data_IF_367759161637
#
_entry.id   IF_367759161637
#
_cell.length_a   1.000
_cell.length_b   1.000
_cell.length_c   1.000
_cell.angle_alpha   90.00
_cell.angle_beta   90.00
_cell.angle_gamma   90.00
#
_symmetry.space_group_name_H-M   'P 1'
#
loop_
_entity.id
_entity.type
_entity.pdbx_description
1 polymer ?
#
# COMPACT_ATOMS: atom_id res chain seq x y z
N UNK A 1 -2.17 -2.19 -6.38
CA UNK A 1 -2.22 -1.00 -7.62
C UNK A 1 -2.97 -2.18 -8.65
N UNK A 2 -2.66 -2.36 -9.29
CA UNK A 2 -3.18 -3.13 -10.52
C UNK A 2 -4.73 -3.59 -10.75
N UNK A 3 -4.92 -3.86 -9.47
CA UNK A 3 -6.12 -5.25 -9.37
C UNK A 3 -7.18 -3.56 -9.53
N UNK A 4 -6.60 -2.66 -8.14
CA UNK A 4 -7.51 -1.34 -7.90
C UNK A 4 -8.05 -0.89 -9.80
N UNK A 5 -7.31 -0.71 -10.91
CA UNK A 5 -7.33 -0.24 -11.65
C UNK A 5 -8.47 -1.23 -12.37
N UNK A 6 -8.16 -2.18 -12.51
CA UNK A 6 -8.66 -3.36 -12.99
C UNK A 6 -10.19 -3.36 -12.51
N UNK A 7 -10.22 -3.14 -11.15
CA UNK A 7 -11.65 -2.61 -10.56
C UNK A 7 -12.14 -1.80 -11.22
N UNK A 8 -11.79 -0.41 -11.35
CA UNK A 8 -12.31 0.66 -11.85
C UNK A 8 -12.88 -0.02 -13.37
N UNK A 9 -12.15 -0.08 -14.16
CA UNK A 9 -12.22 -0.64 -15.58
C UNK A 9 -13.42 -0.95 -15.57
N UNK A 10 -13.94 -2.29 -14.46
CA UNK A 10 -14.70 -3.14 -14.37
C UNK A 10 -15.84 -2.16 -14.08
N UNK A 11 -16.01 -0.98 -13.91
CA UNK A 11 -17.07 -0.18 -12.74
C UNK A 11 -17.55 -0.84 -11.77
N UNK A 12 -16.35 -1.80 -10.61
CA UNK A 12 -16.51 -2.52 -9.57
C UNK A 12 -16.48 -1.10 -8.51
N UNK A 13 -16.04 0.05 -9.31
CA UNK A 13 -16.07 1.17 -7.94
C UNK A 13 -16.70 2.26 -8.51
N UNK A 14 -18.07 2.30 -8.00
CA UNK A 14 -18.55 3.55 -8.41
C UNK A 14 -19.06 4.69 -7.63
N UNK A 15 -18.50 4.78 -6.20
CA UNK A 15 -17.99 5.74 -5.52
C UNK A 15 -16.29 6.95 -5.93
N UNK A 16 -15.51 6.03 -6.36
CA UNK A 16 -14.48 5.98 -6.40
C UNK A 16 -13.67 6.28 -7.62
N UNK A 17 -12.73 7.20 -8.10
CA UNK A 17 -11.89 7.28 -9.34
C UNK A 17 -10.49 7.26 -9.08
N UNK A 18 -9.41 6.59 -9.67
CA UNK A 18 -8.27 6.79 -9.85
C UNK A 18 -7.58 7.79 -10.57
N UNK A 19 -7.26 8.92 -9.69
CA UNK A 19 -7.14 10.35 -10.99
C UNK A 19 -5.68 10.18 -10.51
N UNK A 20 -4.37 9.88 -9.53
CA UNK A 20 -2.86 9.94 -9.65
C UNK A 20 -2.91 8.65 -8.71
N UNK A 21 -1.41 8.19 -9.29
CA UNK A 21 -0.28 7.79 -9.23
C UNK A 21 0.61 8.16 -8.70
N UNK A 22 1.19 8.38 -7.68
CA UNK A 22 2.58 8.88 -6.99
C UNK A 22 3.46 7.19 -6.89
N UNK A 23 4.60 7.59 -7.17
CA UNK A 23 5.75 6.87 -7.11
C UNK A 23 7.09 7.19 -6.63
N UNK A 24 7.85 6.52 -5.64
CA UNK A 24 8.59 6.90 -4.68
C UNK A 24 9.90 6.99 -5.67
N UNK A 25 10.22 6.18 -6.73
CA UNK A 25 11.22 6.28 -8.11
C UNK A 25 10.63 6.42 -9.40
N UNK A 26 11.50 7.48 -10.16
CA UNK A 26 11.24 7.58 -11.63
C UNK A 26 11.13 5.61 -12.07
N UNK A 27 10.26 5.30 -13.12
CA UNK A 27 11.00 4.40 -13.85
C UNK A 27 10.41 2.85 -13.02
N UNK A 28 9.67 3.19 -12.01
CA UNK A 28 8.86 1.52 -11.70
C UNK A 28 7.57 1.31 -12.53
N UNK A 29 7.55 0.40 -12.24
CA UNK A 29 6.11 -0.09 -13.38
C UNK A 29 4.80 0.03 -13.18
N UNK A 30 4.92 1.11 -11.93
CA UNK A 30 3.65 1.61 -10.98
C UNK A 30 2.90 2.75 -12.23
N UNK A 31 4.34 3.49 -12.90
CA UNK A 31 3.87 4.69 -13.23
C UNK A 31 3.46 4.29 -14.83
N UNK A 32 4.08 2.90 -15.33
CA UNK A 32 3.52 2.70 -16.73
C UNK A 32 1.60 2.17 -16.68
N UNK A 33 2.09 1.07 -15.61
CA UNK A 33 0.43 1.31 -15.25
C UNK A 33 -0.55 2.02 -15.23
N UNK A 34 -0.02 2.95 -14.65
CA UNK A 34 -1.12 4.50 -14.54
C UNK A 34 -0.91 4.92 -16.02
N UNK A 35 0.12 4.80 -16.56
CA UNK A 35 -0.57 6.19 -18.17
C UNK A 35 -0.83 4.92 -19.16
N UNK A 36 -0.84 3.63 -19.19
CA UNK A 36 -1.83 2.48 -20.02
C UNK A 36 -3.52 3.03 -19.46
N UNK A 37 -3.65 3.18 -17.76
CA UNK A 37 -4.92 3.42 -17.34
C UNK A 37 -5.46 4.86 -17.99
N UNK A 38 -4.40 5.31 -18.32
CA UNK A 38 -5.12 7.35 -18.85
C UNK A 38 -5.11 7.59 -17.26
N UNK A 39 -4.00 7.40 -16.24
CA UNK A 39 -3.94 8.07 -14.82
C UNK A 39 -2.94 8.61 -14.88
N UNK A 40 -2.90 10.03 -14.47
CA UNK A 40 -1.82 10.61 -14.29
C UNK A 40 -0.70 9.92 -13.35
N UNK A 41 0.83 10.23 -13.72
CA UNK A 41 1.74 8.85 -12.90
C UNK A 41 2.90 10.53 -12.39
N UNK A 42 3.11 10.87 -11.02
CA UNK A 42 4.00 11.47 -11.28
C UNK A 42 5.31 10.61 -9.88
N UNK A 43 6.21 11.34 -9.47
CA UNK A 43 7.17 11.10 -8.74
C UNK A 43 7.68 12.07 -7.86
N UNK A 44 7.32 11.27 -6.46
CA UNK A 44 7.86 12.20 -5.10
C UNK A 44 9.14 11.37 -4.25
N UNK A 45 10.01 11.43 -4.56
CA UNK A 45 11.23 10.71 -3.98
C UNK A 45 11.39 11.43 -2.24
N UNK A 46 11.30 10.38 -1.40
CA UNK A 46 11.95 10.72 -0.18
C UNK A 46 13.57 11.23 -0.12
N UNK A 47 14.42 10.92 -1.22
CA UNK A 47 15.39 11.00 -0.87
C UNK A 47 16.14 12.82 -1.75
N UNK A 48 15.28 13.30 -2.37
CA UNK A 48 15.27 14.20 -2.67
C UNK A 48 15.16 15.55 -1.72
N UNK A 49 14.66 15.25 -0.54
CA UNK A 49 14.56 15.95 0.37
C UNK A 49 15.33 15.93 1.67
N UNK A 50 15.79 16.81 2.31
CA UNK A 50 16.70 16.95 3.55
C UNK A 50 15.95 16.03 4.44
N UNK A 51 14.68 16.53 4.94
CA UNK A 51 13.64 16.17 6.31
C UNK A 51 12.69 15.21 5.67
N UNK A 52 12.08 15.23 6.65
CA UNK A 52 11.00 14.01 6.64
C UNK A 52 9.96 15.17 6.40
N UNK A 53 9.39 16.12 6.92
CA UNK A 53 8.89 17.43 6.89
C UNK A 53 9.11 17.86 5.54
N UNK A 54 9.92 18.38 5.24
CA UNK A 54 10.26 18.58 3.66
C UNK A 54 9.43 17.84 2.37
N UNK A 55 9.35 16.42 2.41
CA UNK A 55 9.29 15.20 2.06
C UNK A 55 7.59 15.31 2.28
N UNK A 56 6.78 15.27 3.11
CA UNK A 56 5.69 15.06 3.74
C UNK A 56 4.67 16.70 2.88
N UNK A 57 5.44 17.77 2.93
CA UNK A 57 5.10 18.93 2.40
C UNK A 57 4.72 18.95 0.70
N UNK A 58 5.69 18.28 0.72
CA UNK A 58 6.03 18.03 -0.86
C UNK A 58 4.90 17.12 -1.80
N UNK A 59 4.60 15.95 -0.55
CA UNK A 59 3.52 14.74 -1.01
C UNK A 59 2.37 15.79 -0.73
N UNK A 60 2.28 16.46 0.25
CA UNK A 60 0.84 16.57 0.96
C UNK A 60 0.60 18.08 -0.97
N UNK A 61 1.69 19.01 -1.01
CA UNK A 61 0.98 19.86 -2.04
C UNK A 61 0.63 19.10 -3.29
N UNK A 62 1.63 17.99 -4.00
CA UNK A 62 0.92 17.03 -4.60
C UNK A 62 -0.46 16.37 -4.56
N UNK A 63 -0.98 15.86 -3.75
CA UNK A 63 -2.41 15.74 -3.43
C UNK A 63 -3.44 16.61 -3.17
N UNK A 64 -3.13 17.55 -2.83
CA UNK A 64 -4.19 18.32 -2.62
C UNK A 64 -4.31 19.41 -4.10
N UNK A 65 -2.90 19.53 -5.01
CA UNK A 65 -3.03 20.05 -6.20
C UNK A 65 -4.15 19.25 -7.28
N UNK A 66 -4.06 17.92 -7.02
CA UNK A 66 -5.09 16.80 -7.66
C UNK A 66 -6.17 16.50 -6.75
N UNK A 67 -6.79 17.36 -5.78
CA UNK A 67 -8.14 17.06 -5.64
C UNK A 67 -8.15 15.97 -4.85
N UNK A 68 -6.81 15.35 -4.26
CA UNK A 68 -6.92 13.89 -3.79
C UNK A 68 -7.91 13.55 -2.59
N UNK A 69 -8.75 12.98 -2.20
CA UNK A 69 -9.98 12.80 -0.84
C UNK A 69 -9.96 11.41 -0.22
N UNK A 70 -9.05 10.86 -0.46
CA UNK A 70 -8.37 9.30 -0.01
C UNK A 70 -6.93 8.84 -1.13
N UNK A 71 -6.39 8.46 -0.21
CA UNK A 71 -5.06 7.73 -0.48
C UNK A 71 -5.02 5.87 -0.07
N UNK A 72 -4.54 5.29 -1.01
CA UNK A 72 -3.92 4.25 -0.77
C UNK A 72 -2.83 3.91 -1.03
N UNK A 73 -2.24 3.35 -0.05
CA UNK A 73 -0.63 2.94 -0.29
C UNK A 73 -0.86 1.10 -0.94
N UNK A 74 -0.26 1.22 -1.62
CA UNK A 74 0.37 -0.20 -2.23
C UNK A 74 1.70 -0.45 -2.57
N UNK A 75 1.67 -0.80 -1.33
CA UNK A 75 3.62 -1.45 -1.59
C UNK A 75 4.27 0.16 -1.90
N UNK A 76 4.14 1.31 -1.29
CA UNK A 76 4.18 2.34 -0.77
C UNK A 76 5.61 2.18 0.45
N UNK A 77 6.90 2.37 0.27
CA UNK A 77 7.61 1.76 1.28
C UNK A 77 7.85 2.66 2.56
N UNK A 78 7.99 4.79 1.87
CA UNK A 78 8.47 5.28 2.60
C UNK A 78 7.23 5.59 3.33
N UNK A 79 7.53 5.81 5.03
CA UNK A 79 7.12 6.12 6.16
C UNK A 79 6.38 7.49 5.62
N UNK A 80 5.13 7.72 5.92
CA UNK A 80 4.50 9.12 5.79
C UNK A 80 4.55 9.65 7.27
N UNK A 81 4.85 10.77 7.33
CA UNK A 81 4.67 11.57 8.55
C UNK A 81 3.74 12.09 9.00
N UNK A 82 3.27 12.72 10.15
CA UNK A 82 2.47 13.21 11.02
C UNK A 82 1.47 14.40 9.91
N UNK A 83 2.55 15.26 9.50
CA UNK A 83 1.46 15.95 8.80
C UNK A 83 0.77 15.61 7.94
N UNK A 84 0.99 14.32 7.06
CA UNK A 84 0.23 13.96 5.81
C UNK A 84 -0.74 13.01 6.64
N UNK A 85 -0.58 12.29 7.68
CA UNK A 85 -1.47 11.48 8.66
C UNK A 85 -2.48 12.57 8.79
N UNK A 86 -2.45 13.81 9.71
CA UNK A 86 -3.28 14.60 10.08
C UNK A 86 -4.13 15.02 9.15
N UNK A 87 -3.03 15.33 7.90
CA UNK A 87 -4.32 16.18 6.84
C UNK A 87 -5.49 14.92 5.70
N UNK A 88 -5.30 13.98 5.99
CA UNK A 88 -6.30 12.90 5.91
C UNK A 88 -6.77 11.53 6.69
N UNK A 89 -7.46 12.44 7.75
CA UNK A 89 -7.95 11.55 9.09
C UNK A 89 -8.43 10.77 8.22
N UNK A 90 -8.72 9.25 9.14
CA UNK A 90 -9.51 7.92 8.35
C UNK A 90 -9.23 8.17 6.58
N UNK A 91 -8.56 8.53 5.99
CA UNK A 91 -8.74 8.91 4.53
C UNK A 91 -7.44 8.02 3.64
N UNK A 92 -6.18 7.28 4.90
CA UNK A 92 -5.26 6.79 3.86
C UNK A 92 -5.44 5.37 4.27
N UNK A 93 -5.58 4.60 3.71
CA UNK A 93 -5.41 3.07 3.53
C UNK A 93 -4.15 2.55 3.23
N UNK A 94 -3.68 1.31 3.85
CA UNK A 94 -2.73 0.84 3.37
C UNK A 94 -3.36 -0.74 3.75
N UNK A 95 -2.79 -2.12 2.80
CA UNK A 95 -2.91 -2.88 2.77
C UNK A 95 -1.31 -3.65 3.03
N UNK A 96 -1.46 -4.44 3.85
CA UNK A 96 -0.52 -5.11 4.52
C UNK A 96 -0.57 -6.96 4.45
N UNK A 97 0.55 -7.25 3.46
CA UNK A 97 0.26 -9.17 3.53
C UNK A 97 0.64 -9.81 4.42
N UNK A 98 -0.33 -9.72 5.61
CA UNK A 98 -0.49 -10.81 6.80
C UNK A 98 -2.34 -10.62 7.10
N UNK A 99 -2.02 -11.08 8.20
CA UNK A 99 -3.36 -11.03 9.26
C UNK A 99 -2.61 -10.17 10.50
N UNK A 100 -3.18 -9.22 10.50
CA UNK A 100 -2.50 -8.00 11.68
C UNK A 100 -3.23 -8.26 12.81
N UNK A 101 -2.60 -8.76 13.73
CA UNK A 101 -1.25 -8.42 14.41
C UNK A 101 -0.21 -9.03 14.28
N UNK A 102 -0.16 -10.17 13.41
CA UNK A 102 0.89 -10.91 12.91
C UNK A 102 1.86 -10.56 12.12
N UNK A 103 3.59 -10.72 11.95
CA UNK A 103 3.61 -10.64 10.93
C UNK A 103 3.71 -9.09 10.30
N UNK A 104 3.37 -8.03 10.97
CA UNK A 104 3.45 -6.47 10.79
C UNK A 104 4.09 -5.91 11.75
N UNK A 105 4.60 -4.51 10.56
CA UNK A 105 5.31 -3.51 11.89
C UNK A 105 6.82 -3.37 11.28
N UNK A 106 7.42 -2.60 11.90
CA UNK A 106 8.93 -2.51 11.24
C UNK A 106 9.89 -3.78 10.92
N UNK A 107 10.12 -3.81 9.37
CA UNK A 107 11.24 -4.54 8.95
C UNK A 107 10.46 -5.80 8.29
N UNK A 108 8.69 -6.02 8.13
CA UNK A 108 8.49 -7.06 7.85
C UNK A 108 7.33 -6.43 6.41
N UNK A 109 8.12 -6.44 5.27
CA UNK A 109 7.11 -6.25 4.07
C UNK A 109 7.88 -6.85 2.57
N UNK A 110 7.22 -7.27 1.56
CA UNK A 110 6.93 -7.24 0.45
C UNK A 110 7.09 -9.50 0.81
N UNK A 111 8.63 -10.03 0.13
CA UNK A 111 8.44 -11.34 0.32
C UNK A 111 8.47 -11.94 1.63
N UNK A 112 9.20 -10.91 2.69
CA UNK A 112 9.79 -11.13 4.33
C UNK A 112 8.80 -11.36 4.76
N UNK A 113 7.38 -11.21 4.47
CA UNK A 113 6.28 -11.22 5.26
C UNK A 113 5.62 -12.78 5.27
N UNK A 114 6.10 -13.32 3.91
CA UNK A 114 5.66 -14.66 3.72
C UNK A 114 6.54 -15.89 4.19
N UNK A 115 8.14 -15.35 4.17
CA UNK A 115 8.91 -16.26 4.42
C UNK A 115 8.99 -16.16 5.78
N UNK A 116 8.36 -15.65 7.03
CA UNK A 116 8.66 -15.53 8.40
C UNK A 116 7.41 -16.21 8.64
N UNK A 117 5.95 -16.13 8.19
CA UNK A 117 4.94 -16.67 8.25
C UNK A 117 5.02 -18.34 7.81
N UNK A 118 5.83 -18.77 7.05
CA UNK A 118 5.94 -20.36 6.55
C UNK A 118 7.60 -20.60 7.56
N UNK A 119 8.37 -19.80 7.88
CA UNK A 119 9.01 -20.66 8.83
C UNK A 119 8.78 -20.66 10.17
N UNK A 120 7.73 -19.53 10.80
CA UNK A 120 7.47 -19.71 12.16
C UNK A 120 6.03 -21.06 11.89
N UNK A 121 5.81 -21.48 10.96
CA UNK A 121 4.94 -22.72 10.48
C UNK A 121 3.48 -22.46 10.87
N UNK A 122 2.60 -21.00 10.87
CA UNK A 122 1.52 -20.66 10.74
C UNK A 122 0.85 -21.60 9.48
N UNK A 123 -0.42 -22.43 10.38
CA UNK A 123 -1.22 -22.36 8.73
C UNK A 123 -2.11 -21.69 8.35
N UNK A 124 -2.52 -20.60 9.02
CA UNK A 124 -3.34 -19.19 8.18
C UNK A 124 -2.32 -18.04 7.83
N UNK A 125 -2.20 -17.43 7.02
CA UNK A 125 -2.01 -15.85 6.84
C UNK A 125 -3.22 -15.34 6.16
N UNK A 126 -2.77 -14.23 5.18
CA UNK A 126 -3.59 -13.47 4.26
C UNK A 126 -3.26 -12.19 4.03
N UNK A 127 -3.79 -10.99 4.04
CA UNK A 127 -3.88 -10.00 3.85
C UNK A 127 -4.98 -8.98 4.92
N UNK A 128 -4.90 -7.70 4.97
CA UNK A 128 -5.31 -6.77 5.79
C UNK A 128 -4.99 -5.42 5.25
N UNK A 129 -6.34 -4.88 5.41
CA UNK A 129 -6.75 -3.29 4.96
C UNK A 129 -6.53 -2.99 6.34
N UNK A 130 -6.34 -1.67 6.16
CA UNK A 130 -6.13 -0.71 7.48
C UNK A 130 -5.96 0.38 7.25
N UNK A 131 -6.68 1.68 8.15
CA UNK A 131 -6.10 2.98 8.36
C UNK A 131 -5.20 2.99 8.75
N UNK A 132 -4.06 3.97 8.02
CA UNK A 132 -3.39 4.63 8.91
C UNK A 132 -3.08 5.34 9.62
N UNK A 133 -2.05 5.01 10.65
CA UNK A 133 -1.99 6.05 11.55
C UNK A 133 -0.24 6.04 11.76
N UNK A 134 0.38 7.02 12.83
CA UNK A 134 1.57 6.93 13.16
C UNK A 134 2.12 5.95 13.71
N UNK A 135 1.50 4.84 14.18
CA UNK A 135 2.09 3.47 14.36
C UNK A 135 2.41 2.82 13.19
N UNK A 136 3.32 2.20 12.67
CA UNK A 136 3.31 1.62 11.37
C UNK A 136 2.63 0.08 11.39
N UNK A 137 2.15 -0.33 10.54
CA UNK A 137 0.59 -1.12 10.78
C UNK A 137 -0.32 -1.51 12.17
N UNK A 138 -0.47 -0.06 12.91
CA UNK A 138 -0.96 -0.01 13.81
C UNK A 138 -2.58 0.34 13.48
N UNK A 139 -3.51 1.04 12.58
CA UNK A 139 -4.18 1.55 12.47
C UNK A 139 -5.17 1.04 12.52
N UNK A 140 -6.76 1.25 12.79
CA UNK A 140 -7.83 -0.04 12.48
C UNK A 140 -8.01 -0.77 11.48
N UNK A 141 -8.70 -2.07 11.84
CA UNK A 141 -8.61 -2.81 10.46
C UNK A 141 -9.62 -2.04 9.87
N UNK A 142 -10.40 -2.55 8.94
CA UNK A 142 -10.96 -2.22 7.81
C UNK A 142 -11.59 -3.66 7.52
N UNK A 143 -10.61 -4.31 6.91
CA UNK A 143 -10.91 -5.83 6.26
C UNK A 143 -9.71 -6.70 6.39
N UNK A 144 -10.11 -7.91 6.42
CA UNK A 144 -8.94 -9.09 6.34
C UNK A 144 -9.59 -10.05 5.34
N UNK A 145 -8.79 -10.70 4.64
CA UNK A 145 -8.84 -12.01 4.31
C UNK A 145 -8.09 -13.13 4.34
N UNK A 146 -8.51 -14.34 4.97
CA UNK A 146 -7.70 -15.34 5.43
C UNK A 146 -6.81 -16.02 4.21
N UNK A 147 -6.00 -16.70 4.21
CA UNK A 147 -5.18 -17.60 3.06
C UNK A 147 -4.95 -18.81 3.81
N UNK A 148 -4.99 -19.64 3.46
CA UNK A 148 -4.17 -21.35 3.84
C UNK A 148 -2.95 -21.17 3.57
N UNK A 149 -1.95 -21.74 4.21
CA UNK A 149 -0.81 -22.09 3.93
C UNK A 149 -0.25 -23.66 3.83
N UNK A 150 -0.36 -24.04 2.69
CA UNK A 150 -0.51 -25.27 2.00
C UNK A 150 1.14 -25.88 2.17
N UNK A 151 1.13 -27.68 2.13
CA UNK A 151 2.45 -28.11 2.50
C UNK A 151 3.00 -27.82 1.03
N UNK A 152 4.36 -27.65 0.90
CA UNK A 152 5.41 -27.27 -0.28
C UNK A 152 5.35 -25.86 -0.30
N UNK A 153 4.41 -24.85 0.00
CA UNK A 153 4.77 -23.12 -0.13
C UNK A 153 6.01 -23.04 -0.15
N UNK A 154 6.53 -22.12 -1.15
CA UNK A 154 7.71 -21.43 -1.09
C UNK A 154 7.00 -20.04 -0.81
N UNK A 155 7.64 -18.96 -0.21
CA UNK A 155 7.66 -17.58 -0.35
C UNK A 155 6.83 -16.71 -1.34
N UNK A 156 7.31 -17.41 -2.70
CA UNK A 156 6.22 -16.53 -4.29
C UNK A 156 5.42 -17.11 -4.08
N UNK A 157 4.72 -18.30 -3.84
CA UNK A 157 4.11 -19.43 -4.64
C UNK A 157 2.86 -18.56 -3.26
N UNK A 158 3.10 -18.42 -2.08
CA UNK A 158 1.87 -17.59 -0.91
C UNK A 158 1.93 -16.56 -1.08
N UNK A 159 3.00 -15.47 -1.13
CA UNK A 159 2.53 -14.18 -1.44
C UNK A 159 1.62 -13.90 -2.70
N UNK A 160 1.80 -14.90 -3.66
CA UNK A 160 0.76 -14.75 -5.06
C UNK A 160 -0.72 -15.37 -4.83
N UNK A 161 -0.88 -16.57 -3.78
CA UNK A 161 -1.86 -16.68 -3.54
C UNK A 161 -2.44 -15.47 -2.20
N UNK A 162 -1.44 -14.63 -1.70
CA UNK A 162 -2.40 -14.08 -0.73
C UNK A 162 -2.86 -13.01 -1.63
N UNK A 163 -2.23 -12.36 -2.98
CA UNK A 163 -2.51 -11.07 -3.82
C UNK A 163 -3.95 -11.48 -4.67
N UNK A 164 -4.14 -12.50 -4.93
CA UNK A 164 -5.44 -13.46 -5.55
C UNK A 164 -5.96 -12.94 -5.06
#
# INVERSE_FOLDING_TARGET
MQALLDSEARGENPNGRITLVVASKPGVYALERAAKAGVEGCVVRRKDYATSEEFDTALLSVLKDHGIELVVLAGFLSVLGPSVIAAYPNRILNIHPSLIPSFCGPGYYGLKVHEEALKRGVKVTGATVHFVNEEPDGGPIVLQKAVEILEGDTPEVLQRRVME
#
